data_IF_067216656287
#
_entry.id   IF_067216656287
#
_cell.length_a   1.000
_cell.length_b   1.000
_cell.length_c   1.000
_cell.angle_alpha   90.00
_cell.angle_beta   90.00
_cell.angle_gamma   90.00
#
_symmetry.space_group_name_H-M   'P 1'
#
loop_
_entity.id
_entity.type
_entity.pdbx_description
1 polymer ?
#
# COMPACT_ATOMS: atom_id res chain seq x y z
N UNK A 1 -2.27 12.47 -3.71
CA UNK A 1 -2.26 10.57 -3.88
C UNK A 1 -3.39 10.10 -4.81
N UNK A 2 -3.44 9.62 -6.40
CA UNK A 2 -4.56 8.46 -6.49
C UNK A 2 -4.47 7.44 -5.46
N UNK A 3 -5.93 6.96 -5.66
CA UNK A 3 -6.28 5.79 -4.88
C UNK A 3 -5.66 3.81 -5.27
N UNK A 4 -5.07 4.37 -6.90
CA UNK A 4 -3.39 3.67 -7.05
C UNK A 4 -2.31 3.64 -6.42
N UNK A 5 -1.77 4.67 -6.27
CA UNK A 5 -1.34 4.97 -5.35
C UNK A 5 -1.00 4.49 -4.06
N UNK A 6 -1.89 5.04 -3.38
CA UNK A 6 -2.25 5.25 -1.86
C UNK A 6 -2.64 3.48 -1.84
N UNK A 7 -2.90 2.73 -2.81
CA UNK A 7 -2.64 1.01 -2.52
C UNK A 7 -1.67 0.49 -2.75
N UNK A 8 -0.65 0.93 -3.40
CA UNK A 8 0.41 0.51 -4.02
C UNK A 8 1.13 0.69 -2.51
N UNK A 9 1.46 1.98 -1.94
CA UNK A 9 2.16 2.31 -0.87
C UNK A 9 1.65 1.27 0.51
N UNK A 10 0.61 1.87 0.41
CA UNK A 10 0.12 0.73 1.63
C UNK A 10 0.14 -0.86 1.60
N UNK A 11 0.10 -1.48 0.53
CA UNK A 11 0.65 -3.10 0.04
C UNK A 11 2.35 -2.98 0.39
N UNK A 12 3.11 -1.92 -0.26
CA UNK A 12 4.35 -1.78 0.53
C UNK A 12 5.08 -1.84 1.28
N UNK A 13 3.96 -1.24 2.05
CA UNK A 13 4.37 -1.00 4.01
C UNK A 13 4.07 -2.36 4.30
N UNK A 14 3.25 -3.38 4.02
CA UNK A 14 3.16 -3.97 4.59
C UNK A 14 3.46 -4.99 4.17
N UNK A 15 4.40 -5.19 3.20
CA UNK A 15 5.35 -6.14 2.86
C UNK A 15 7.12 -5.38 2.28
N UNK A 16 7.46 -5.05 3.14
CA UNK A 16 8.89 -4.03 2.92
C UNK A 16 10.04 -5.21 2.78
N UNK A 17 9.67 -6.29 3.38
CA UNK A 17 10.56 -7.14 3.01
C UNK A 17 10.73 -7.30 1.70
N UNK A 18 9.57 -7.76 1.36
CA UNK A 18 9.39 -8.33 -0.54
C UNK A 18 9.98 -7.01 -1.43
N UNK A 19 9.99 -5.94 -1.23
CA UNK A 19 10.79 -4.85 -1.80
C UNK A 19 12.10 -4.66 -1.38
N UNK A 20 12.48 -5.43 -0.23
CA UNK A 20 13.88 -5.14 0.13
C UNK A 20 13.84 -3.64 0.53
N UNK A 21 13.04 -2.93 1.07
CA UNK A 21 13.91 -2.01 1.67
C UNK A 21 13.61 -2.18 2.87
N UNK A 22 12.63 -3.00 3.75
CA UNK A 22 12.74 -2.82 4.84
C UNK A 22 13.35 -4.85 5.25
N UNK A 23 13.85 -4.82 7.18
CA UNK A 23 13.61 -6.59 7.03
C UNK A 23 12.42 -6.69 7.57
N UNK A 24 11.19 -6.50 7.70
CA UNK A 24 10.06 -6.69 8.24
C UNK A 24 9.06 -6.66 7.57
N UNK A 25 8.33 -8.10 7.51
CA UNK A 25 6.74 -7.94 6.64
C UNK A 25 5.72 -7.71 8.04
N UNK A 26 4.89 -6.90 8.05
CA UNK A 26 4.37 -6.51 9.21
C UNK A 26 3.01 -7.69 8.99
N UNK A 27 2.62 -8.41 8.06
CA UNK A 27 1.68 -9.07 7.61
C UNK A 27 2.35 -10.62 7.66
N UNK A 28 3.58 -10.46 8.25
CA UNK A 28 4.54 -11.88 8.08
C UNK A 28 4.13 -11.99 6.26
N UNK A 29 4.90 -13.12 6.59
CA UNK A 29 5.10 -13.99 4.88
C UNK A 29 4.28 -14.73 4.61
N UNK A 30 3.19 -14.54 3.55
CA UNK A 30 2.48 -15.36 3.04
C UNK A 30 2.28 -15.36 1.20
N UNK A 31 2.31 -16.41 0.63
CA UNK A 31 2.81 -16.91 -0.37
C UNK A 31 1.71 -16.46 -1.14
N UNK A 32 0.46 -16.19 -0.34
CA UNK A 32 -0.75 -15.54 -1.78
C UNK A 32 -0.46 -14.11 -1.50
N UNK A 33 0.47 -13.07 -0.58
CA UNK A 33 0.18 -11.89 -0.93
C UNK A 33 0.18 -11.05 -1.81
N UNK A 34 0.66 -11.33 -2.99
CA UNK A 34 0.34 -10.70 -4.30
C UNK A 34 -1.86 -10.84 -4.57
N UNK A 35 -1.52 -11.79 -4.47
CA UNK A 35 -3.56 -12.03 -5.03
C UNK A 35 -4.18 -11.28 -3.74
N UNK A 36 -3.92 -10.88 -2.58
CA UNK A 36 -4.48 -10.04 -1.85
C UNK A 36 -4.37 -8.47 -2.26
N UNK A 37 -3.48 -8.11 -3.42
CA UNK A 37 -3.26 -6.64 -3.81
C UNK A 37 -4.45 -6.00 -3.91
N UNK A 38 -5.29 -7.22 -5.25
CA UNK A 38 -6.49 -6.05 -5.55
C UNK A 38 -7.59 -6.08 -4.57
N UNK A 39 -7.77 -7.14 -3.37
CA UNK A 39 -8.63 -7.15 -2.58
C UNK A 39 -8.23 -5.99 -1.53
N UNK A 40 -7.46 -5.73 -1.39
CA UNK A 40 -6.07 -4.58 -0.09
C UNK A 40 -6.96 -3.30 -1.57
N UNK A 41 -6.75 -3.16 -2.45
CA UNK A 41 -7.15 -2.05 -3.55
C UNK A 41 -8.80 -1.57 -3.52
N UNK A 42 -9.53 -2.43 -3.41
CA UNK A 42 -10.94 -2.15 -3.01
C UNK A 42 -11.09 -1.49 -1.68
N UNK A 43 -10.34 -2.53 -0.75
CA UNK A 43 -10.47 -1.68 0.67
C UNK A 43 -10.07 -0.43 1.37
N UNK A 44 -9.00 -0.05 0.61
CA UNK A 44 -8.68 0.96 0.48
C UNK A 44 -9.74 2.24 -0.16
N UNK A 45 -9.85 1.58 -1.45
CA UNK A 45 -11.01 2.80 -2.06
C UNK A 45 -12.46 2.71 -1.18
N UNK A 46 -12.56 2.19 -0.41
CA UNK A 46 -13.97 1.91 0.70
C UNK A 46 -13.84 2.82 1.57
N UNK A 47 -12.56 2.94 2.27
CA UNK A 47 -12.06 3.32 3.40
C UNK A 47 -12.03 4.63 3.08
N UNK A 48 -11.29 5.35 2.23
CA UNK A 48 -11.23 6.13 1.62
C UNK A 48 -12.23 7.21 1.07
N UNK A 49 -13.50 6.70 0.78
CA UNK A 49 -14.40 6.78 0.47
C UNK A 49 -15.15 6.76 1.82
N UNK A 50 -15.40 6.17 2.94
CA UNK A 50 -15.64 6.74 4.27
C UNK A 50 -15.14 8.02 5.20
N UNK A 51 -13.46 7.95 4.58
CA UNK A 51 -12.52 9.41 5.37
C UNK A 51 -12.93 10.18 4.65
N UNK A 52 -13.09 10.57 3.21
CA UNK A 52 -13.60 11.55 2.73
C UNK A 52 -15.04 11.98 3.28
N UNK A 53 -15.99 11.41 3.45
CA UNK A 53 -17.31 11.58 4.14
C UNK A 53 -17.31 12.04 5.63
N UNK A 54 -16.01 11.43 6.58
CA UNK A 54 -16.18 12.31 7.79
C UNK A 54 -15.11 13.13 8.13
N UNK A 55 -14.87 13.62 6.75
CA UNK A 55 -13.84 15.19 6.66
C UNK A 55 -12.79 15.15 7.04
N UNK A 56 -11.86 13.78 6.95
CA UNK A 56 -10.67 13.26 7.37
C UNK A 56 -9.84 13.57 6.22
N UNK A 57 -10.00 13.25 5.11
CA UNK A 57 -9.81 13.18 3.70
C UNK A 57 -10.16 14.09 2.50
N UNK A 58 -9.78 15.26 1.98
CA UNK A 58 -10.15 16.05 0.78
C UNK A 58 -10.07 15.26 -0.28
N UNK A 59 -10.87 15.28 -1.37
CA UNK A 59 -10.77 14.49 -2.54
C UNK A 59 -11.16 15.55 -3.31
N UNK A 60 -9.95 15.95 -4.71
CA UNK A 60 -9.99 16.40 -5.68
C UNK A 60 -10.25 16.17 -7.09
N UNK A 61 -11.11 16.23 -8.20
CA UNK A 61 -11.18 15.75 -9.40
C UNK A 61 -10.19 15.89 -10.10
N UNK A 62 -9.19 15.95 -11.09
CA UNK A 62 -8.44 16.35 -11.78
C UNK A 62 -8.85 15.55 -13.24
N UNK A 63 -7.96 15.79 -14.13
CA UNK A 63 -8.31 14.95 -16.10
C UNK A 63 -7.94 13.63 -15.65
N UNK A 64 -6.89 13.31 -14.77
CA UNK A 64 -6.80 11.82 -14.42
C UNK A 64 -7.28 11.00 -13.21
N UNK A 65 -8.82 11.76 -12.76
CA UNK A 65 -9.10 10.93 -11.69
C UNK A 65 -9.48 11.83 -10.62
N UNK A 66 -9.10 11.17 -9.57
CA UNK A 66 -9.71 11.52 -7.74
C UNK A 66 -8.14 11.92 -7.53
N UNK A 67 -7.71 13.20 -6.79
CA UNK A 67 -6.43 12.90 -6.30
C UNK A 67 -7.07 13.43 -4.66
N UNK A 68 -6.16 12.77 -3.84
CA UNK A 68 -6.58 12.78 -2.43
C UNK A 68 -5.72 13.21 -1.18
N UNK A 69 -6.04 13.86 -0.33
CA UNK A 69 -4.91 14.86 0.32
C UNK A 69 -5.73 14.74 1.84
N UNK A 70 -4.87 14.92 3.10
CA UNK A 70 -5.42 14.63 4.20
C UNK A 70 -5.93 16.29 4.41
N UNK A 71 -6.99 16.23 5.58
CA UNK A 71 -7.40 16.86 5.49
C UNK A 71 -6.76 17.71 6.91
N UNK A 72 -6.93 19.03 7.52
CA UNK A 72 -6.47 19.63 8.89
C UNK A 72 -7.38 18.61 10.30
N UNK A 73 -8.27 17.97 9.61
CA UNK A 73 -8.76 17.51 10.91
C UNK A 73 -8.71 15.65 10.67
N UNK A 74 -8.17 15.09 9.67
CA UNK A 74 -7.51 14.13 9.74
C UNK A 74 -5.89 14.03 10.12
N UNK A 75 -5.22 15.06 10.19
CA UNK A 75 -3.89 15.16 10.77
C UNK A 75 -4.08 15.02 12.28
N UNK A 76 -5.04 15.41 12.68
CA UNK A 76 -4.88 15.47 14.24
C UNK A 76 -6.09 13.91 14.73
N UNK A 77 -7.07 13.80 13.91
CA UNK A 77 -7.34 12.28 13.93
C UNK A 77 -5.94 11.06 13.70
N UNK A 78 -5.46 11.50 13.03
CA UNK A 78 -3.83 10.45 12.76
C UNK A 78 -2.95 10.79 13.88
N UNK A 79 -2.60 11.91 14.60
CA UNK A 79 -1.84 12.28 15.82
C UNK A 79 -2.18 11.03 16.78
N UNK A 80 -3.41 11.26 16.96
CA UNK A 80 -4.04 10.35 18.25
C UNK A 80 -3.68 8.88 18.05
N UNK A 81 -3.20 8.14 17.08
CA UNK A 81 -3.03 6.78 16.31
C UNK A 81 -1.88 6.67 17.03
N UNK A 82 -1.73 5.63 18.59
CA UNK A 82 -0.48 5.84 18.99
C UNK A 82 -0.28 4.74 19.25
N UNK A 83 -0.98 3.25 18.81
CA UNK A 83 -0.82 1.62 19.00
C UNK A 83 0.51 1.39 18.72
N UNK A 84 0.88 0.26 18.90
CA UNK A 84 2.49 -0.05 18.80
C UNK A 84 2.05 -0.68 16.75
N UNK A 85 1.29 -0.89 16.76
CA UNK A 85 0.88 -1.21 15.55
C UNK A 85 0.73 -0.14 14.14
N UNK A 86 0.17 0.95 15.02
CA UNK A 86 0.35 2.57 14.11
C UNK A 86 1.94 2.99 13.56
N UNK A 87 2.57 2.95 14.65
CA UNK A 87 3.79 3.60 14.94
C UNK A 87 4.64 2.46 13.64
N UNK A 88 4.97 1.55 14.07
CA UNK A 88 5.20 0.48 12.88
C UNK A 88 4.74 0.68 11.29
N UNK A 89 3.40 0.62 11.34
CA UNK A 89 3.05 1.03 9.83
C UNK A 89 3.48 2.16 9.51
N UNK A 90 2.93 3.14 10.31
CA UNK A 90 3.71 4.80 9.78
C UNK A 90 5.28 4.72 9.75
N UNK A 91 5.95 4.34 10.24
CA UNK A 91 7.56 3.69 9.99
C UNK A 91 7.43 2.98 8.49
N UNK A 92 6.82 1.92 8.35
CA UNK A 92 6.72 1.10 6.67
C UNK A 92 6.68 1.86 5.72
N UNK A 93 5.97 3.01 6.05
CA UNK A 93 4.92 4.16 4.75
C UNK A 93 6.38 4.87 5.04
N UNK A 94 6.93 5.41 5.74
CA UNK A 94 7.99 5.92 5.22
C UNK A 94 9.08 5.78 4.76
N UNK A 95 9.46 3.94 5.03
CA UNK A 95 10.37 3.23 4.49
C UNK A 95 10.39 3.39 2.94
N UNK A 96 8.68 3.15 2.51
CA UNK A 96 7.93 2.59 1.32
C UNK A 96 7.59 3.93 0.17
N UNK A 97 7.93 5.15 0.87
CA UNK A 97 7.65 6.56 0.24
C UNK A 97 9.22 7.14 0.02
N UNK A 98 10.12 6.61 0.48
CA UNK A 98 11.59 6.48 0.20
C UNK A 98 12.37 6.01 -0.60
N UNK A 99 11.84 4.67 -0.42
CA UNK A 99 11.75 3.47 -1.81
C UNK A 99 11.43 3.47 -2.53
N UNK A 100 10.57 4.63 -3.29
CA UNK A 100 9.46 4.95 -4.40
C UNK A 100 9.89 6.51 -4.87
N UNK A 101 10.55 6.82 -4.36
CA UNK A 101 11.02 8.41 -4.09
C UNK A 101 11.10 9.05 -5.66
N UNK A 102 11.97 8.67 -6.48
CA UNK A 102 11.76 8.88 -7.90
C UNK A 102 10.69 7.85 -9.10
N UNK A 103 10.23 7.22 -8.34
CA UNK A 103 9.35 6.40 -9.37
C UNK A 103 8.06 6.71 -9.60
N UNK A 104 7.58 6.82 -10.42
CA UNK A 104 6.25 6.97 -10.89
C UNK A 104 5.17 6.27 -10.33
N UNK A 105 3.73 6.45 -10.49
CA UNK A 105 2.86 5.42 -10.12
C UNK A 105 2.50 4.51 -10.96
N UNK A 106 3.12 4.39 -12.49
CA UNK A 106 3.20 3.10 -13.17
C UNK A 106 4.44 2.65 -13.12
N UNK A 107 5.65 2.84 -12.62
CA UNK A 107 6.50 2.44 -12.10
C UNK A 107 6.70 1.48 -11.15
N UNK A 108 5.60 2.33 -10.02
CA UNK A 108 5.29 1.08 -9.27
C UNK A 108 4.53 -0.25 -8.94
N UNK A 109 3.16 0.46 -9.66
CA UNK A 109 2.84 -0.83 -10.29
C UNK A 109 3.11 -2.16 -10.92
N UNK A 110 4.09 -1.05 -12.11
CA UNK A 110 5.21 -2.36 -12.53
C UNK A 110 6.05 -3.50 -11.61
N UNK A 111 6.63 -2.90 -10.33
CA UNK A 111 7.23 -3.36 -9.87
C UNK A 111 6.56 -4.22 -8.98
N UNK A 112 5.40 -4.54 -8.53
CA UNK A 112 4.38 -5.13 -7.72
C UNK A 112 3.89 -5.94 -8.60
N UNK A 113 3.79 -5.77 -10.20
CA UNK A 113 3.48 -6.93 -11.02
C UNK A 113 4.54 -8.00 -11.25
N UNK A 114 6.11 -7.33 -11.35
CA UNK A 114 7.21 -8.43 -11.71
C UNK A 114 7.17 -9.09 -10.37
N UNK A 115 7.39 -9.06 -9.11
CA UNK A 115 7.06 -9.43 -7.88
C UNK A 115 6.14 -10.44 -7.78
N UNK A 116 4.43 -10.23 -8.43
CA UNK A 116 3.36 -10.68 -8.53
C UNK A 116 3.83 -12.19 -9.76
N UNK A 117 4.24 -11.68 -10.61
CA UNK A 117 4.52 -12.65 -11.69
C UNK A 117 5.79 -13.34 -11.04
N UNK A 118 6.71 -13.14 -10.81
CA UNK A 118 7.84 -14.34 -9.92
C UNK A 118 7.58 -15.02 -8.58
N UNK A 119 6.27 -14.63 -7.82
CA UNK A 119 5.93 -15.06 -6.90
C UNK A 119 4.89 -16.47 -7.15
N UNK A 120 4.27 -16.29 -8.61
CA UNK A 120 3.58 -16.92 -8.94
C UNK A 120 3.95 -18.54 -9.83
N UNK A 121 5.47 -17.62 -10.82
CA UNK A 121 6.20 -18.66 -11.09
C UNK A 121 6.90 -20.14 -9.95
N UNK A 122 7.33 -19.75 -9.16
CA UNK A 122 7.50 -20.02 -7.43
C UNK A 122 6.53 -21.04 -6.84
N UNK A 123 5.57 -20.84 -6.89
CA UNK A 123 3.91 -21.54 -6.25
C UNK A 123 3.84 -22.47 -7.50
N UNK A 124 4.28 -22.19 -8.54
CA UNK A 124 3.98 -23.31 -9.84
C UNK A 124 5.07 -24.69 -9.63
N UNK A 125 6.23 -24.13 -9.46
CA UNK A 125 7.57 -24.67 -9.38
C UNK A 125 7.24 -25.54 -7.79
N UNK A 126 7.13 -24.94 -6.97
CA UNK A 126 6.82 -25.65 -5.43
C UNK A 126 5.87 -26.89 -5.88
N UNK A 127 4.58 -26.73 -6.49
CA UNK A 127 3.13 -27.27 -6.80
C UNK A 127 3.95 -28.82 -7.63
N UNK A 128 4.83 -28.48 -8.38
CA UNK A 128 5.50 -29.53 -9.73
C UNK A 128 6.49 -30.36 -8.65
N UNK A 129 7.10 -30.28 -7.80
CA UNK A 129 8.30 -30.55 -7.20
C UNK A 129 7.53 -32.15 -6.18
N UNK A 130 5.99 -31.54 -5.38
CA UNK A 130 5.18 -32.55 -4.88
C UNK A 130 4.79 -33.65 -5.70
#
# INVERSE_FOLDING_TARGET
FSINMIAAVDFAALYGRSFAFSGMNLHGDNLFKFSEFATRKELTRDGMTLLVRRGFVDVNPTKNGFIYCISARGKEFSRQLDTRYAKEYRGQIRLALQHFSNDSEQGILNKINKLAVASLEKEEAAFHEE
#
